data_IF_426219263966
#
_entry.id   IF_426219263966
#
_cell.length_a   1.000
_cell.length_b   1.000
_cell.length_c   1.000
_cell.angle_alpha   90.00
_cell.angle_beta   90.00
_cell.angle_gamma   90.00
#
_symmetry.space_group_name_H-M   'P 1'
#
loop_
_entity.id
_entity.type
_entity.pdbx_description
1 polymer ?
#
# COMPACT_ATOMS: atom_id res chain seq x y z
N UNK A 1 -15.01 2.69 15.27
CA UNK A 1 -14.49 2.08 13.79
C UNK A 1 -13.89 0.90 14.59
N UNK A 2 -13.70 0.35 13.89
CA UNK A 2 -12.91 -1.09 14.39
C UNK A 2 -11.76 -1.57 13.18
N UNK A 3 -10.72 -1.80 13.52
CA UNK A 3 -9.41 -1.67 12.97
C UNK A 3 -9.29 -3.39 12.38
N UNK A 4 -9.11 -3.62 11.53
CA UNK A 4 -8.77 -4.50 10.80
C UNK A 4 -7.58 -4.90 10.97
N UNK A 5 -7.56 -5.95 9.95
CA UNK A 5 -5.85 -6.56 9.05
C UNK A 5 -5.29 -5.40 8.62
N UNK A 6 -3.58 -5.94 8.93
CA UNK A 6 -2.72 -5.02 8.03
C UNK A 6 -2.73 -5.92 6.80
N UNK A 7 -2.95 -4.98 5.56
CA UNK A 7 -3.08 -5.85 4.37
C UNK A 7 -1.72 -5.78 3.93
N UNK A 8 -0.93 -4.72 3.57
CA UNK A 8 0.30 -4.50 2.92
C UNK A 8 0.92 -3.38 3.85
N UNK A 9 2.13 -3.63 3.23
CA UNK A 9 3.24 -2.61 3.47
C UNK A 9 3.50 -2.31 2.09
N UNK A 10 3.84 -1.30 1.67
CA UNK A 10 4.30 0.10 0.77
C UNK A 10 5.57 0.03 0.74
N UNK A 11 6.15 -0.99 -0.24
CA UNK A 11 7.79 -0.32 -0.54
C UNK A 11 8.05 0.05 -1.35
N UNK A 12 8.63 1.60 -1.85
CA UNK A 12 8.93 2.07 -2.50
C UNK A 12 10.43 1.58 -3.05
N UNK A 13 10.74 1.82 -4.43
CA UNK A 13 11.78 1.40 -5.62
C UNK A 13 12.03 1.97 -6.28
N UNK A 14 13.48 2.26 -6.92
CA UNK A 14 14.09 2.62 -7.95
C UNK A 14 13.60 2.06 -9.06
N UNK A 15 13.59 0.40 -8.80
CA UNK A 15 13.17 -0.85 -9.98
C UNK A 15 12.75 -1.84 -9.01
N UNK A 16 11.14 -2.13 -9.88
CA UNK A 16 9.97 -3.00 -9.58
C UNK A 16 11.40 -4.31 -9.90
N UNK A 17 11.97 -4.09 -10.91
CA UNK A 17 12.80 -5.54 -11.68
C UNK A 17 13.68 -6.12 -10.79
N UNK A 18 14.64 -5.22 -10.05
CA UNK A 18 15.61 -5.25 -9.10
C UNK A 18 14.91 -6.09 -7.81
N UNK A 19 13.75 -5.40 -7.14
CA UNK A 19 13.35 -5.82 -6.18
C UNK A 19 12.60 -6.86 -5.80
N UNK A 20 11.78 -7.30 -7.28
CA UNK A 20 11.28 -8.72 -7.62
C UNK A 20 12.37 -9.69 -7.33
N UNK A 21 14.10 -9.47 -8.10
CA UNK A 21 14.71 -10.32 -7.96
C UNK A 21 15.42 -11.10 -6.41
N UNK A 22 15.56 -9.43 -5.45
CA UNK A 22 15.87 -9.43 -3.65
C UNK A 22 14.48 -10.72 -3.42
N UNK A 23 13.79 -10.06 -4.15
CA UNK A 23 12.43 -11.30 -2.97
C UNK A 23 12.30 -12.58 -3.31
N UNK A 24 12.65 -13.20 -4.99
CA UNK A 24 12.61 -14.41 -5.10
C UNK A 24 14.02 -15.21 -4.88
N UNK A 25 14.88 -14.36 -5.02
CA UNK A 25 16.25 -15.34 -4.84
C UNK A 25 16.63 -15.03 -3.98
N UNK A 26 16.33 -13.88 -3.09
CA UNK A 26 17.01 -13.70 -1.84
C UNK A 26 16.14 -14.13 -0.49
N UNK A 27 15.21 -13.81 -0.72
CA UNK A 27 14.25 -13.49 0.34
C UNK A 27 13.20 -15.46 0.09
N UNK A 28 13.52 -15.51 -1.30
CA UNK A 28 12.46 -17.04 -0.88
C UNK A 28 11.04 -16.64 -1.19
N UNK A 29 10.33 -15.71 -1.88
CA UNK A 29 9.38 -15.22 -2.10
C UNK A 29 8.88 -16.32 -3.21
N UNK A 30 7.36 -16.96 -3.06
CA UNK A 30 6.95 -17.67 -3.91
C UNK A 30 5.89 -17.33 -4.74
N UNK A 31 5.19 -16.50 -4.27
CA UNK A 31 3.65 -15.62 -4.96
C UNK A 31 4.30 -14.53 -5.54
N UNK A 32 4.99 -13.94 -6.86
CA UNK A 32 4.95 -13.02 -7.22
C UNK A 32 4.15 -12.16 -7.92
N UNK A 33 3.21 -11.34 -8.37
CA UNK A 33 2.37 -10.68 -8.65
C UNK A 33 3.03 -10.58 -10.32
N UNK A 34 2.34 -10.52 -11.24
CA UNK A 34 2.68 -9.48 -12.40
C UNK A 34 2.47 -8.06 -12.13
N UNK A 35 3.79 -7.10 -12.11
CA UNK A 35 3.51 -5.48 -12.08
C UNK A 35 2.53 -5.32 -13.11
N UNK A 36 1.59 -4.03 -12.43
CA UNK A 36 0.81 -3.07 -13.20
C UNK A 36 0.98 -1.51 -12.93
N UNK A 37 0.87 -0.74 -14.49
CA UNK A 37 0.60 0.37 -13.98
C UNK A 37 -0.78 0.94 -13.25
N UNK A 38 -0.90 2.17 -12.73
CA UNK A 38 -1.03 2.28 -11.98
C UNK A 38 -1.46 3.82 -12.13
N UNK A 39 -1.67 4.40 -13.19
CA UNK A 39 -1.63 6.10 -13.74
C UNK A 39 -2.18 6.92 -13.00
N UNK A 40 -3.36 6.69 -12.49
CA UNK A 40 -4.31 7.67 -11.33
C UNK A 40 -3.47 7.89 -10.21
N UNK A 41 -2.31 7.00 -9.74
CA UNK A 41 -1.76 7.32 -8.59
C UNK A 41 -0.07 7.27 -8.89
N UNK A 42 0.22 7.41 -9.90
CA UNK A 42 1.20 7.82 -10.55
C UNK A 42 2.42 6.46 -10.21
N UNK A 43 2.43 5.33 -9.87
CA UNK A 43 3.10 4.17 -9.77
C UNK A 43 2.64 2.81 -10.51
N UNK A 44 3.90 2.50 -10.75
CA UNK A 44 3.94 0.90 -10.99
C UNK A 44 3.88 0.27 -9.95
N UNK A 45 2.70 -0.92 -10.05
CA UNK A 45 2.68 -1.78 -8.68
C UNK A 45 3.09 -3.46 -9.03
N UNK A 46 3.48 -3.99 -8.14
CA UNK A 46 3.70 -5.03 -8.03
C UNK A 46 3.66 -5.99 -6.60
N UNK A 47 2.68 -6.82 -6.27
CA UNK A 47 2.63 -7.43 -4.98
C UNK A 47 3.14 -8.99 -4.95
N UNK A 48 3.75 -8.57 -3.92
CA UNK A 48 4.46 -10.23 -3.05
C UNK A 48 3.97 -10.60 -2.44
N UNK A 49 3.11 -11.94 -2.26
CA UNK A 49 2.48 -12.62 -1.32
C UNK A 49 3.08 -13.21 -0.25
N UNK A 50 2.84 -12.74 0.98
CA UNK A 50 3.21 -13.59 2.14
C UNK A 50 2.60 -14.47 2.84
N UNK A 51 3.09 -15.85 3.34
CA UNK A 51 2.23 -16.81 3.77
C UNK A 51 1.26 -16.25 4.61
N UNK A 52 0.54 -16.53 4.98
CA UNK A 52 -0.55 -16.68 6.42
C UNK A 52 -0.67 -18.17 7.03
N UNK A 53 -2.11 -17.14 8.19
CA UNK A 53 -1.69 -18.42 8.65
C UNK A 53 -2.63 -19.94 8.37
N UNK A 54 -2.39 -20.94 8.09
CA UNK A 54 -3.09 -22.51 8.01
C UNK A 54 -3.26 -22.40 6.63
N UNK A 55 -2.49 -21.66 5.61
CA UNK A 55 -2.02 -21.50 4.17
C UNK A 55 -3.70 -20.58 3.66
N UNK A 56 -3.74 -19.20 4.70
CA UNK A 56 -4.23 -18.23 4.01
C UNK A 56 -3.00 -17.26 3.18
N UNK A 57 -3.79 -16.29 2.65
CA UNK A 57 -3.02 -15.51 2.20
C UNK A 57 -2.41 -14.34 3.62
N UNK A 58 -0.91 -14.04 3.75
CA UNK A 58 -0.96 -13.15 4.75
C UNK A 58 -0.67 -11.46 4.03
N UNK A 59 0.24 -10.81 5.21
CA UNK A 59 0.66 -9.60 4.69
C UNK A 59 1.19 -9.26 2.75
N UNK A 60 0.36 -8.48 2.22
CA UNK A 60 1.51 -8.13 0.97
C UNK A 60 2.26 -7.40 1.39
N UNK A 61 3.80 -7.17 0.80
CA UNK A 61 4.66 -6.32 -0.21
C UNK A 61 4.35 -5.47 -1.26
N UNK A 62 3.71 -4.29 -1.37
CA UNK A 62 3.51 -3.94 -1.94
C UNK A 62 4.78 -2.95 -2.64
N UNK A 63 5.28 -3.90 -3.63
CA UNK A 63 6.79 -2.66 -4.43
C UNK A 63 5.84 -1.42 -5.23
N UNK A 64 5.94 -0.25 -4.96
CA UNK A 64 5.86 0.45 -5.83
C UNK A 64 7.19 1.35 -6.63
N UNK A 65 6.81 1.82 -7.74
CA UNK A 65 7.99 2.45 -8.47
C UNK A 65 7.33 3.84 -8.97
N UNK A 66 8.18 4.77 -9.35
CA UNK A 66 7.84 6.05 -9.88
C UNK A 66 7.29 5.75 -10.79
N UNK A 67 5.84 6.17 -11.79
CA UNK A 67 5.36 5.97 -12.83
C UNK A 67 5.24 7.74 -13.48
N UNK A 68 5.78 7.57 -14.49
CA UNK A 68 5.67 9.46 -15.13
C UNK A 68 6.55 10.22 -13.95
N UNK A 69 6.58 11.49 -14.72
CA UNK A 69 7.72 12.51 -14.09
C UNK A 69 7.12 13.46 -12.98
N UNK A 70 5.66 13.19 -13.14
CA UNK A 70 4.98 13.89 -11.68
C UNK A 70 4.59 12.94 -10.80
N UNK A 71 5.54 11.50 -10.86
CA UNK A 71 5.13 10.60 -9.90
C UNK A 71 5.17 11.08 -7.99
N UNK A 72 3.67 10.85 -7.09
CA UNK A 72 4.40 11.62 -6.02
C UNK A 72 5.20 11.04 -4.77
N UNK A 73 5.80 9.49 -5.82
CA UNK A 73 7.05 9.31 -5.05
C UNK A 73 8.54 9.39 -5.24
N UNK A 74 8.70 10.23 -6.09
CA UNK A 74 9.95 11.04 -6.35
C UNK A 74 10.71 11.59 -5.78
N UNK A 75 9.95 12.19 -4.97
CA UNK A 75 10.78 12.83 -3.60
C UNK A 75 11.23 11.92 -2.62
N UNK A 76 10.62 11.16 -2.21
CA UNK A 76 10.83 9.83 -1.62
C UNK A 76 11.86 9.08 -2.02
N UNK A 77 11.93 8.73 -2.71
CA UNK A 77 12.87 8.21 -3.97
C UNK A 77 14.28 8.75 -3.99
N UNK A 78 14.29 10.14 -4.10
CA UNK A 78 15.13 11.33 -4.09
C UNK A 78 16.18 11.14 -3.13
N UNK A 79 15.26 10.82 -1.83
CA UNK A 79 15.60 10.90 -0.21
C UNK A 79 15.89 9.59 -0.12
N UNK A 80 15.78 8.63 -0.54
CA UNK A 80 15.92 7.21 0.26
C UNK A 80 16.19 6.40 -1.12
N UNK A 81 17.17 6.63 -1.89
CA UNK A 81 18.09 6.02 -3.52
C UNK A 81 18.10 4.76 -3.94
N UNK A 82 18.23 3.85 -2.52
CA UNK A 82 17.91 2.04 -2.80
C UNK A 82 16.59 1.86 -2.16
N UNK A 83 15.62 2.49 -2.13
CA UNK A 83 14.26 2.79 -1.84
C UNK A 83 13.70 2.18 -0.49
N UNK A 84 12.87 2.20 0.38
CA UNK A 84 12.49 1.92 1.38
C UNK A 84 11.08 1.50 1.54
N UNK A 85 10.56 1.44 3.27
CA UNK A 85 9.35 1.49 3.06
C UNK A 85 8.52 2.55 3.48
N UNK A 86 7.84 2.71 2.45
CA UNK A 86 6.81 3.54 2.16
C UNK A 86 5.18 3.63 2.75
N UNK A 87 5.00 3.06 3.01
CA UNK A 87 3.28 3.44 3.99
C UNK A 87 2.82 2.21 4.63
N UNK A 88 1.54 1.92 4.82
CA UNK A 88 1.68 0.87 5.92
C UNK A 88 -0.02 0.92 5.54
N UNK A 89 -0.62 -0.54 4.99
CA UNK A 89 -2.20 -0.13 4.79
C UNK A 89 -3.09 -1.26 5.83
N UNK A 90 -4.12 -0.56 6.23
CA UNK A 90 -5.19 -1.54 7.34
C UNK A 90 -6.15 -1.19 6.53
N UNK A 91 -7.14 -2.21 7.05
CA UNK A 91 -8.59 -2.63 6.61
C UNK A 91 -9.70 -2.64 7.27
N UNK A 92 -10.63 -1.79 6.74
CA UNK A 92 -11.96 -1.35 7.93
C UNK A 92 -12.95 -1.63 6.97
N UNK A 93 -13.76 -1.93 7.60
CA UNK A 93 -15.09 -2.07 6.90
C UNK A 93 -16.00 -1.51 5.88
N UNK A 94 -16.17 -0.27 6.36
CA UNK A 94 -16.81 1.20 5.76
C UNK A 94 -15.52 2.46 6.06
N UNK A 95 -15.01 2.19 4.66
CA UNK A 95 -14.25 3.54 4.47
C UNK A 95 -14.81 4.92 5.12
N UNK A 96 -15.79 5.58 4.53
CA UNK A 96 -16.75 6.55 4.77
C UNK A 96 -16.63 6.98 6.33
N UNK A 97 -17.28 5.86 7.16
CA UNK A 97 -17.41 6.11 8.85
C UNK A 97 -16.07 5.76 9.01
N UNK A 98 -15.03 5.68 8.48
CA UNK A 98 -13.37 5.55 8.72
C UNK A 98 -12.45 6.98 8.66
N UNK A 99 -12.92 7.41 7.39
CA UNK A 99 -12.84 8.90 7.11
C UNK A 99 -13.70 9.61 8.75
N UNK A 100 -14.37 9.71 8.58
CA UNK A 100 -15.40 10.54 9.53
C UNK A 100 -14.76 10.29 10.95
N UNK A 101 -14.30 9.01 11.29
CA UNK A 101 -13.48 9.06 13.00
C UNK A 101 -12.48 9.54 12.73
N UNK A 102 -11.69 9.26 12.08
CA UNK A 102 -10.49 10.10 12.10
C UNK A 102 -10.40 11.29 11.68
N UNK A 103 -11.11 12.00 11.30
CA UNK A 103 -11.38 13.30 11.02
C UNK A 103 -12.03 13.87 12.43
N UNK A 104 -12.75 13.45 13.23
CA UNK A 104 -13.22 13.65 14.59
C UNK A 104 -12.10 12.94 15.50
N UNK A 105 -11.12 13.04 15.32
CA UNK A 105 -9.99 12.22 15.90
C UNK A 105 -9.04 13.50 15.89
N UNK A 106 -8.98 14.66 14.80
CA UNK A 106 -8.05 15.41 14.72
C UNK A 106 -7.01 14.81 14.01
N UNK A 107 -7.18 13.35 13.63
CA UNK A 107 -6.21 13.19 12.39
C UNK A 107 -6.34 13.62 10.96
N UNK A 108 -5.00 14.38 10.19
CA UNK A 108 -5.24 14.87 9.12
C UNK A 108 -5.76 13.69 7.68
N UNK A 109 -6.54 13.86 7.35
CA UNK A 109 -6.83 12.51 6.04
C UNK A 109 -6.88 13.53 4.89
N UNK A 110 -5.83 12.56 4.19
CA UNK A 110 -5.10 13.38 2.81
C UNK A 110 -6.27 13.26 1.53
N UNK A 111 -7.05 14.06 1.57
CA UNK A 111 -8.13 13.71 0.26
C UNK A 111 -9.42 13.24 0.49
N UNK A 112 -10.18 13.19 -0.39
CA UNK A 112 -11.50 11.77 -0.51
C UNK A 112 -10.88 10.63 -0.90
N UNK A 113 -11.98 9.59 -0.53
CA UNK A 113 -11.44 8.35 -0.54
C UNK A 113 -11.51 8.02 -2.02
N UNK A 114 -10.58 7.44 -2.89
CA UNK A 114 -10.62 6.72 -4.26
C UNK A 114 -10.06 5.33 -4.49
N UNK A 115 -10.26 4.93 -5.47
CA UNK A 115 -9.66 3.68 -5.96
C UNK A 115 -8.38 3.05 -5.30
N UNK A 116 -7.96 2.41 -5.18
CA UNK A 116 -6.67 2.23 -4.68
C UNK A 116 -6.20 1.08 -5.76
N UNK A 117 -4.98 0.39 -5.29
CA UNK A 117 -4.37 -0.72 -6.12
C UNK A 117 -5.16 -2.38 -6.13
N UNK A 118 -5.86 -2.19 -5.19
CA UNK A 118 -6.71 -3.77 -5.05
C UNK A 118 -8.37 -3.42 -5.12
N UNK A 119 -8.25 -2.06 -6.07
CA UNK A 119 -9.87 -1.85 -6.59
C UNK A 119 -10.61 -1.32 -5.61
N UNK A 120 -10.63 -1.44 -4.69
CA UNK A 120 -11.43 -0.77 -3.58
C UNK A 120 -11.03 0.51 -2.57
N UNK A 121 -12.12 1.27 -2.06
CA UNK A 121 -11.77 2.95 -2.11
C UNK A 121 -10.78 2.55 -0.69
N UNK A 122 -9.73 3.59 -0.86
CA UNK A 122 -9.02 4.02 -0.02
C UNK A 122 -8.59 5.20 -0.15
N UNK A 123 -7.79 5.69 1.49
CA UNK A 123 -7.71 6.92 1.79
C UNK A 123 -6.01 7.12 2.50
N UNK A 124 -5.54 8.17 2.52
CA UNK A 124 -4.29 8.13 3.56
C UNK A 124 -4.37 9.56 4.68
N UNK A 125 -3.45 8.75 5.58
CA UNK A 125 -3.82 9.67 6.76
C UNK A 125 -2.56 10.32 7.31
N UNK A 126 -2.41 11.32 7.39
CA UNK A 126 -0.79 12.24 7.57
C UNK A 126 0.28 11.53 8.59
N UNK A 127 1.35 11.84 8.45
CA UNK A 127 2.12 11.00 9.65
C UNK A 127 2.30 10.86 10.81
N UNK A 128 1.92 13.26 10.65
CA UNK A 128 2.19 13.75 11.64
C UNK A 128 1.15 13.15 12.78
N UNK A 129 -0.17 12.73 12.47
CA UNK A 129 -1.45 12.60 13.35
C UNK A 129 -0.79 10.66 13.15
N UNK A 130 -0.24 9.87 12.98
CA UNK A 130 0.20 8.78 12.80
C UNK A 130 1.73 8.20 13.13
N UNK A 131 1.71 8.79 14.70
CA UNK A 131 3.43 8.52 15.00
C UNK A 131 4.60 8.09 13.62
N UNK A 132 4.27 9.37 12.90
CA UNK A 132 5.26 9.51 12.07
C UNK A 132 5.04 8.76 10.59
N UNK A 133 3.88 7.61 10.96
CA UNK A 133 3.75 6.78 9.78
C UNK A 133 2.53 7.37 8.43
N UNK A 134 3.36 6.95 7.27
CA UNK A 134 1.82 7.38 5.96
C UNK A 134 1.17 6.49 6.64
N UNK A 135 -0.21 6.65 6.72
CA UNK A 135 -0.74 5.21 7.05
C UNK A 135 -2.21 5.29 5.61
N UNK A 136 -2.48 4.36 5.25
CA UNK A 136 -3.04 4.14 4.35
C UNK A 136 -4.38 3.05 4.71
N UNK A 137 -5.55 3.94 4.46
CA UNK A 137 -6.97 3.24 5.27
C UNK A 137 -7.35 2.56 3.92
N UNK A 138 -8.07 1.27 3.95
CA UNK A 138 -8.52 0.36 2.82
C UNK A 138 -9.83 -0.03 3.01
N UNK A 139 -10.92 0.21 2.31
CA UNK A 139 -12.19 -0.70 2.81
C UNK A 139 -12.11 -1.99 2.70
N UNK A 140 -12.43 -2.89 3.16
CA UNK A 140 -11.96 -4.64 3.41
C UNK A 140 -12.25 -4.72 1.60
N UNK A 141 -12.24 -5.49 0.65
CA UNK A 141 -12.55 -6.16 -0.60
C UNK A 141 -13.86 -7.07 0.18
N UNK A 142 -14.33 -7.01 -0.97
CA UNK A 142 -15.66 -7.87 -0.78
C UNK A 142 -15.04 -9.46 -0.77
N UNK A 143 -15.84 -10.53 -0.25
CA UNK A 143 -15.86 -12.06 -0.87
C UNK A 143 -15.73 -11.90 -1.93
N UNK A 144 -14.79 -12.58 -2.69
CA UNK A 144 -14.58 -12.87 -4.28
C UNK A 144 -13.86 -11.56 -4.91
N UNK A 145 -14.22 -10.84 -4.58
CA UNK A 145 -13.03 -9.48 -4.71
C UNK A 145 -11.40 -9.91 -4.69
N UNK A 146 -10.85 -10.36 -5.83
CA UNK A 146 -9.54 -10.84 -5.86
C UNK A 146 -8.68 -9.38 -6.18
N UNK A 147 -6.91 -9.64 -5.83
CA UNK A 147 -6.40 -9.13 -6.17
C UNK A 147 -5.28 -9.43 -6.61
#
# INVERSE_FOLDING_TARGET
>A
MKLGRLNHIGVATPSIEKSVAHYRDIMGATKIHEPFDLPAQGVKVCFVDTPGDKGTDGTQIELIEPLGENSPIHGFIAKNPAGGQHHMCYEVPDIHAAKAWFEGKGAKVLGEPRIGAHGTLIFFVHPKDMNGVLTEIMETPKEGAGH
#
